data_IF_261461921124
#
_entry.id   IF_261461921124
#
_cell.length_a   1.000
_cell.length_b   1.000
_cell.length_c   1.000
_cell.angle_alpha   90.00
_cell.angle_beta   90.00
_cell.angle_gamma   90.00
#
_symmetry.space_group_name_H-M   'P 1'
#
loop_
_entity.id
_entity.type
_entity.pdbx_description
1 polymer ?
#
# COMPACT_ATOMS: atom_id res chain seq x y z
N UNK A 1 -9.91 18.10 -22.65
CA UNK A 1 -8.30 18.23 -23.09
C UNK A 1 -7.40 18.79 -22.18
N UNK A 2 -7.30 19.50 -20.60
CA UNK A 2 -6.78 19.58 -19.68
C UNK A 2 -5.76 19.15 -19.05
N UNK A 3 -6.20 18.21 -18.71
CA UNK A 3 -5.22 17.23 -17.83
C UNK A 3 -3.71 16.91 -17.84
N UNK A 4 -3.16 16.66 -19.33
CA UNK A 4 -2.20 16.21 -19.55
C UNK A 4 -1.32 17.80 -19.64
N UNK A 5 -1.74 19.11 -19.49
CA UNK A 5 -1.15 20.18 -19.15
C UNK A 5 -1.15 20.43 -18.28
N UNK A 6 -2.12 20.06 -17.30
CA UNK A 6 -2.56 20.11 -15.59
C UNK A 6 -1.72 19.14 -15.02
N UNK A 7 -1.43 18.57 -15.39
CA UNK A 7 -0.58 17.22 -14.85
C UNK A 7 0.92 17.91 -14.98
N UNK A 8 1.85 18.33 -16.25
CA UNK A 8 2.39 19.32 -16.12
C UNK A 8 2.88 20.07 -15.38
N UNK A 9 2.01 20.76 -15.12
CA UNK A 9 2.11 22.12 -14.55
C UNK A 9 2.20 21.96 -13.34
N UNK A 10 1.37 20.65 -12.78
CA UNK A 10 1.59 19.59 -11.20
C UNK A 10 2.70 19.63 -10.82
N UNK A 11 3.71 19.01 -11.98
CA UNK A 11 5.08 19.00 -11.78
C UNK A 11 6.06 19.61 -11.71
N UNK A 12 5.47 20.99 -12.46
CA UNK A 12 6.70 22.07 -12.59
C UNK A 12 6.33 22.98 -11.09
N UNK A 13 5.10 22.45 -10.76
CA UNK A 13 4.84 23.82 -9.53
C UNK A 13 5.04 22.70 -8.14
N UNK A 14 5.43 21.52 -8.37
CA UNK A 14 5.51 20.98 -6.86
C UNK A 14 7.14 20.98 -6.07
N UNK A 15 7.88 21.52 -6.83
CA UNK A 15 9.13 21.70 -6.13
C UNK A 15 9.54 20.16 -5.90
N UNK A 16 9.83 19.54 -7.22
CA UNK A 16 10.30 18.04 -7.22
C UNK A 16 11.35 18.04 -7.77
N UNK A 17 12.50 17.34 -6.97
CA UNK A 17 13.95 17.06 -7.39
C UNK A 17 14.09 16.91 -8.90
N UNK A 18 14.74 16.98 -9.96
CA UNK A 18 14.52 16.98 -11.49
C UNK A 18 14.69 15.46 -11.94
N UNK A 19 15.42 14.41 -11.27
CA UNK A 19 15.18 13.11 -11.54
C UNK A 19 14.13 12.93 -11.05
N UNK A 20 13.41 13.15 -10.02
CA UNK A 20 11.73 12.09 -9.94
C UNK A 20 10.75 13.18 -11.38
N UNK A 21 11.15 13.91 -11.92
CA UNK A 21 10.36 14.93 -12.60
C UNK A 21 10.54 13.81 -13.80
N UNK A 22 11.88 13.46 -14.20
CA UNK A 22 12.39 13.00 -15.49
C UNK A 22 11.68 11.51 -15.40
N UNK A 23 11.61 10.76 -14.21
CA UNK A 23 11.05 9.26 -13.41
C UNK A 23 9.79 9.86 -14.10
N UNK A 24 9.13 10.52 -13.70
CA UNK A 24 7.27 10.76 -13.96
C UNK A 24 7.07 10.00 -15.16
N UNK A 25 5.31 9.49 -14.93
CA UNK A 25 4.93 9.10 -15.92
C UNK A 25 4.83 9.74 -17.43
N UNK A 26 5.31 9.46 -18.20
CA UNK A 26 5.30 10.68 -19.52
C UNK A 26 4.00 10.53 -20.33
N UNK A 27 2.73 11.15 -19.73
CA UNK A 27 1.84 10.80 -20.46
C UNK A 27 1.53 11.26 -21.52
N UNK A 28 2.35 12.53 -22.26
CA UNK A 28 2.31 13.05 -23.49
C UNK A 28 2.45 11.82 -24.29
N UNK A 29 3.71 11.31 -24.05
CA UNK A 29 4.61 10.07 -25.20
C UNK A 29 3.34 8.76 -25.05
N UNK A 30 3.17 8.63 -23.73
CA UNK A 30 2.18 7.60 -23.75
C UNK A 30 1.21 7.52 -25.03
N UNK A 31 0.49 8.92 -24.70
CA UNK A 31 -0.83 9.10 -25.20
C UNK A 31 -0.18 8.96 -26.99
N UNK A 32 1.26 9.47 -27.24
CA UNK A 32 1.24 9.24 -28.59
C UNK A 32 1.36 7.57 -28.92
N UNK A 33 1.57 6.94 -28.14
CA UNK A 33 1.62 5.50 -27.84
C UNK A 33 0.32 4.69 -28.59
N UNK A 34 -0.45 5.22 -27.68
CA UNK A 34 -1.85 4.48 -27.95
C UNK A 34 -1.84 5.18 -29.31
N UNK A 35 -2.26 6.28 -30.16
CA UNK A 35 -2.81 6.81 -31.51
C UNK A 35 -2.00 5.98 -32.22
N UNK A 36 -0.92 5.44 -32.33
CA UNK A 36 0.00 4.48 -33.01
C UNK A 36 -0.56 2.90 -32.85
N UNK A 37 -1.16 2.80 -31.51
CA UNK A 37 -1.90 1.26 -31.73
C UNK A 37 -3.00 1.22 -31.92
N UNK A 38 -3.83 2.24 -31.80
CA UNK A 38 -5.28 2.57 -32.50
C UNK A 38 -5.09 2.67 -34.19
N UNK A 39 -3.96 3.17 -34.83
CA UNK A 39 -3.80 3.16 -36.72
C UNK A 39 -3.60 1.87 -36.71
N UNK A 40 -2.37 1.24 -35.71
CA UNK A 40 -2.04 -0.34 -36.30
C UNK A 40 -3.70 -1.05 -36.27
N UNK A 41 -4.36 -1.19 -35.24
CA UNK A 41 -5.61 -1.78 -35.17
C UNK A 41 -6.27 -1.49 -36.11
N UNK A 42 -6.80 -0.33 -36.86
CA UNK A 42 -7.15 -0.06 -37.72
C UNK A 42 -6.85 -0.42 -38.95
N UNK A 43 -5.38 -0.78 -39.14
CA UNK A 43 -5.00 -1.11 -40.29
C UNK A 43 -5.06 -2.65 -40.49
N UNK A 44 -5.70 -3.13 -39.28
CA UNK A 44 -5.98 -4.63 -39.07
C UNK A 44 -7.36 -5.07 -39.41
N UNK A 45 -8.01 -3.48 -39.90
CA UNK A 45 -9.69 -4.03 -39.88
C UNK A 45 -9.85 -4.71 -38.87
N UNK A 46 -9.27 -4.00 -37.11
CA UNK A 46 -9.84 -4.45 -35.85
C UNK A 46 -10.17 -3.05 -35.74
N UNK A 47 -10.95 -2.51 -35.85
CA UNK A 47 -11.65 -1.02 -35.57
C UNK A 47 -12.53 -1.10 -34.16
N UNK A 48 -13.05 -0.21 -33.66
CA UNK A 48 -13.39 -0.11 -32.30
C UNK A 48 -14.75 -0.71 -31.99
N UNK A 49 -15.32 -0.79 -33.42
CA UNK A 49 -16.45 -0.57 -33.03
C UNK A 49 -16.52 -2.69 -33.31
N UNK A 50 -15.77 -3.25 -34.41
CA UNK A 50 -15.74 -4.86 -34.64
C UNK A 50 -14.91 -5.15 -33.59
N UNK A 51 -13.87 -4.45 -32.40
CA UNK A 51 -13.50 -5.19 -31.01
C UNK A 51 -14.45 -5.22 -30.43
N UNK A 52 -15.76 -3.97 -30.26
CA UNK A 52 -16.50 -4.25 -29.17
C UNK A 52 -17.17 -5.43 -29.88
N UNK A 53 -17.89 -5.38 -30.71
CA UNK A 53 -18.30 -6.70 -31.24
C UNK A 53 -17.99 -7.81 -30.87
N UNK A 54 -16.56 -8.10 -30.88
CA UNK A 54 -15.82 -9.57 -30.71
C UNK A 54 -15.43 -9.67 -29.18
N UNK A 55 -15.90 -8.69 -28.25
CA UNK A 55 -15.85 -9.21 -26.99
C UNK A 55 -17.23 -9.02 -26.54
N UNK A 56 -18.54 -8.63 -26.81
CA UNK A 56 -19.90 -9.02 -26.97
C UNK A 56 -20.11 -10.23 -26.51
N UNK A 57 -19.36 -11.31 -27.57
CA UNK A 57 -19.25 -12.46 -27.56
C UNK A 57 -18.48 -13.71 -26.86
N UNK A 58 -17.96 -12.65 -26.27
CA UNK A 58 -16.94 -13.08 -25.07
C UNK A 58 -18.11 -13.31 -23.68
N UNK A 59 -18.94 -13.89 -23.51
CA UNK A 59 -19.52 -14.17 -22.18
C UNK A 59 -19.14 -14.17 -20.76
N UNK A 60 -19.57 -13.50 -19.85
CA UNK A 60 -19.27 -12.60 -18.14
C UNK A 60 -18.77 -14.28 -17.53
N UNK A 61 -19.14 -15.57 -17.79
CA UNK A 61 -18.94 -17.01 -16.96
C UNK A 61 -17.99 -17.51 -17.83
N UNK A 62 -16.56 -16.87 -18.20
CA UNK A 62 -15.61 -18.23 -18.56
C UNK A 62 -14.79 -18.35 -17.78
N UNK A 63 -14.69 -18.70 -16.18
CA UNK A 63 -13.38 -18.76 -15.36
C UNK A 63 -13.39 -19.72 -15.33
N UNK A 64 -12.17 -20.37 -15.96
CA UNK A 64 -11.70 -22.05 -15.90
C UNK A 64 -11.88 -22.47 -17.03
N UNK A 65 -12.11 -22.47 -18.44
CA UNK A 65 -11.75 -23.03 -19.75
C UNK A 65 -11.43 -21.83 -20.66
N UNK A 66 -10.23 -22.23 -21.14
CA UNK A 66 -9.47 -21.49 -22.31
C UNK A 66 -9.49 -22.07 -23.64
N UNK A 67 -10.68 -22.98 -23.54
CA UNK A 67 -10.67 -23.22 -25.43
C UNK A 67 -12.06 -22.82 -26.20
N UNK A 68 -12.97 -21.62 -25.50
CA UNK A 68 -14.00 -21.05 -26.08
C UNK A 68 -13.52 -19.86 -26.33
N UNK A 69 -12.93 -18.98 -25.45
CA UNK A 69 -12.80 -17.57 -26.25
C UNK A 69 -12.33 -17.25 -27.49
N UNK A 70 -12.93 -16.46 -28.61
CA UNK A 70 -13.09 -16.30 -29.58
C UNK A 70 -12.09 -14.95 -29.45
N UNK A 71 -11.95 -13.87 -28.37
CA UNK A 71 -10.84 -12.72 -28.45
C UNK A 71 -10.06 -13.04 -27.46
N UNK A 72 -9.01 -13.22 -26.89
CA UNK A 72 -8.10 -13.46 -25.66
C UNK A 72 -6.90 -11.70 -26.12
N UNK A 73 -6.92 -10.90 -25.09
CA UNK A 73 -5.83 -10.22 -24.76
C UNK A 73 -4.68 -10.04 -23.67
N UNK A 74 -4.18 -11.18 -23.54
CA UNK A 74 -2.94 -11.53 -22.91
C UNK A 74 -1.70 -11.25 -22.20
N UNK A 75 -1.51 -10.78 -21.10
CA UNK A 75 0.34 -10.25 -20.99
C UNK A 75 1.13 -11.65 -20.24
N UNK A 76 1.20 -12.49 -20.96
CA UNK A 76 2.11 -13.81 -20.29
C UNK A 76 3.31 -12.97 -19.71
N UNK A 77 3.71 -13.78 -18.41
CA UNK A 77 5.10 -13.58 -17.64
C UNK A 77 5.72 -14.85 -18.46
N UNK A 78 6.30 -14.91 -19.36
CA UNK A 78 7.77 -15.46 -20.08
C UNK A 78 9.08 -15.28 -19.30
N UNK A 79 10.32 -15.90 -18.75
CA UNK A 79 11.01 -15.21 -18.14
C UNK A 79 12.17 -15.01 -19.10
N UNK A 80 13.35 -14.17 -18.14
CA UNK A 80 13.99 -12.51 -18.47
C UNK A 80 13.20 -11.67 -18.90
N UNK A 81 12.23 -11.63 -19.79
CA UNK A 81 11.56 -10.42 -19.96
C UNK A 81 9.96 -10.52 -19.81
N UNK A 82 9.78 -10.25 -18.77
CA UNK A 82 8.03 -10.53 -18.51
C UNK A 82 7.39 -9.51 -19.52
N UNK A 83 6.04 -9.53 -19.40
CA UNK A 83 4.95 -8.81 -20.58
C UNK A 83 5.46 -8.64 -21.56
N UNK A 84 4.85 -9.47 -23.18
CA UNK A 84 4.93 -9.02 -24.27
C UNK A 84 3.22 -9.29 -23.97
N UNK A 85 2.34 -8.21 -24.72
CA UNK A 85 1.12 -8.08 -24.74
C UNK A 85 0.79 -9.34 -26.12
N UNK A 86 -0.25 -9.70 -25.90
CA UNK A 86 -0.45 -11.08 -27.05
C UNK A 86 -2.28 -10.92 -27.82
N UNK A 87 -2.72 -10.40 -28.76
CA UNK A 87 -3.88 -10.40 -29.13
C UNK A 87 -4.00 -12.35 -29.93
N UNK A 88 -5.14 -13.02 -29.11
CA UNK A 88 -5.00 -14.01 -29.79
C UNK A 88 -6.51 -13.95 -31.05
N UNK A 89 -7.12 -14.30 -31.62
CA UNK A 89 -8.39 -14.68 -32.54
C UNK A 89 -8.50 -16.32 -32.20
N UNK A 90 -9.70 -17.11 -31.96
CA UNK A 90 -9.90 -18.33 -32.67
C UNK A 90 -10.17 -18.54 -34.21
N UNK A 91 -9.63 -19.13 -35.09
CA UNK A 91 -9.79 -19.73 -36.46
C UNK A 91 -10.41 -21.39 -36.49
N UNK A 92 -11.52 -21.48 -37.30
CA UNK A 92 -12.23 -22.18 -37.53
C UNK A 92 -10.52 -23.39 -38.62
N UNK A 93 -10.44 -24.60 -37.66
CA UNK A 93 -9.17 -25.59 -38.23
C UNK A 93 -9.25 -26.38 -39.89
N UNK A 94 -10.55 -26.07 -40.13
CA UNK A 94 -10.57 -26.59 -41.62
C UNK A 94 -10.20 -25.53 -42.77
N UNK A 95 -10.64 -24.48 -42.65
CA UNK A 95 -10.71 -23.37 -43.57
C UNK A 95 -9.66 -22.34 -43.23
N UNK A 96 -9.42 -22.27 -42.13
CA UNK A 96 -8.38 -20.86 -41.46
C UNK A 96 -8.78 -19.46 -41.56
N UNK A 97 -10.22 -19.71 -41.83
CA UNK A 97 -11.06 -18.32 -41.32
C UNK A 97 -11.21 -18.42 -39.69
N UNK A 98 -11.03 -17.03 -39.57
CA UNK A 98 -11.67 -16.54 -38.07
C UNK A 98 -13.19 -16.82 -37.89
N UNK A 99 -13.65 -17.80 -37.09
CA UNK A 99 -15.00 -18.48 -36.60
C UNK A 99 -16.17 -17.61 -36.82
N UNK A 100 -15.97 -16.56 -36.68
CA UNK A 100 -16.86 -15.22 -36.76
C UNK A 100 -17.14 -14.86 -38.58
N UNK A 101 -18.43 -15.15 -38.67
CA UNK A 101 -19.24 -14.52 -40.42
C UNK A 101 -19.66 -13.45 -40.40
N UNK A 102 -18.90 -12.27 -39.25
CA UNK A 102 -19.26 -11.16 -39.47
C UNK A 102 -18.06 -9.83 -39.23
N UNK A 103 -16.90 -10.48 -39.37
CA UNK A 103 -15.86 -9.79 -39.79
C UNK A 103 -16.42 -8.79 -41.42
N UNK A 104 -15.57 -7.54 -41.19
CA UNK A 104 -15.46 -6.74 -42.77
C UNK A 104 -14.62 -8.17 -43.52
N UNK A 105 -15.51 -7.96 -45.02
CA UNK A 105 -14.38 -8.84 -45.91
C UNK A 105 -13.30 -8.48 -45.84
N UNK A 106 -12.58 -7.13 -46.16
CA UNK A 106 -11.22 -6.56 -45.70
C UNK A 106 -10.71 -7.03 -44.57
N UNK A 107 -11.25 -7.55 -42.87
CA UNK A 107 -10.53 -7.48 -42.01
C UNK A 107 -10.69 -9.33 -42.26
N UNK A 108 -11.38 -9.99 -42.68
CA UNK A 108 -10.96 -11.13 -43.07
C UNK A 108 -9.99 -11.57 -43.69
N UNK A 109 -9.60 -10.84 -44.96
CA UNK A 109 -8.91 -11.12 -46.03
C UNK A 109 -7.46 -10.31 -45.22
N UNK A 110 -7.16 -9.72 -44.13
CA UNK A 110 -5.89 -9.23 -43.44
C UNK A 110 -5.44 -10.84 -42.45
N UNK A 111 -6.47 -10.98 -41.98
CA UNK A 111 -6.57 -12.28 -41.12
C UNK A 111 -6.40 -13.53 -41.45
N UNK A 112 -6.51 -14.30 -42.74
CA UNK A 112 -6.16 -14.37 -43.90
C UNK A 112 -4.69 -14.75 -44.42
N UNK A 113 -4.07 -13.60 -44.53
CA UNK A 113 -2.93 -13.22 -45.06
C UNK A 113 -1.76 -13.24 -43.63
N UNK A 114 -1.98 -13.40 -42.11
CA UNK A 114 -1.36 -13.59 -41.27
C UNK A 114 -1.47 -14.97 -40.82
N UNK A 115 -2.75 -15.80 -41.06
CA UNK A 115 -2.26 -16.91 -40.82
C UNK A 115 -1.40 -18.09 -41.78
N UNK A 116 -1.87 -17.27 -43.04
CA UNK A 116 -0.90 -18.04 -43.94
C UNK A 116 0.39 -17.79 -43.96
N UNK A 117 0.39 -16.70 -43.59
CA UNK A 117 2.17 -16.30 -43.20
C UNK A 117 2.78 -17.12 -42.07
N UNK A 118 1.78 -17.23 -40.97
CA UNK A 118 2.53 -18.25 -39.57
C UNK A 118 2.33 -19.33 -40.38
N UNK A 119 1.76 -19.74 -40.85
CA UNK A 119 1.58 -21.43 -41.84
C UNK A 119 2.96 -21.48 -42.42
N UNK A 120 3.36 -20.31 -43.66
CA UNK A 120 4.52 -20.82 -43.92
C UNK A 120 5.42 -20.40 -43.20
N UNK A 121 5.62 -19.96 -41.85
CA UNK A 121 7.06 -19.36 -41.24
C UNK A 121 7.17 -21.04 -40.29
N UNK A 122 6.18 -21.61 -39.87
CA UNK A 122 5.68 -23.04 -39.52
C UNK A 122 6.75 -23.70 -40.53
N UNK A 123 6.31 -23.94 -41.60
CA UNK A 123 6.44 -24.65 -42.44
C UNK A 123 7.98 -25.20 -42.88
N UNK A 124 8.65 -23.44 -42.63
CA UNK A 124 9.89 -23.56 -42.97
C UNK A 124 10.90 -23.73 -42.04
N UNK A 125 10.47 -23.57 -40.97
CA UNK A 125 10.98 -24.08 -39.45
C UNK A 125 11.30 -25.60 -39.19
N UNK A 126 10.28 -26.25 -39.88
CA UNK A 126 10.35 -27.62 -39.64
C UNK A 126 11.42 -28.01 -40.97
N UNK A 127 11.84 -27.55 -41.95
CA UNK A 127 11.72 -28.00 -43.02
C UNK A 127 13.53 -28.05 -42.94
N UNK A 128 14.21 -27.02 -41.65
CA UNK A 128 15.61 -27.23 -41.43
C UNK A 128 16.08 -28.40 -40.11
N UNK A 129 15.11 -28.81 -39.56
CA UNK A 129 15.17 -29.76 -38.22
C UNK A 129 15.46 -31.26 -39.03
N UNK A 130 14.69 -31.30 -39.93
CA UNK A 130 15.02 -32.39 -41.00
C UNK A 130 16.04 -33.46 -42.11
N UNK A 131 16.87 -32.46 -42.11
CA UNK A 131 18.30 -32.42 -43.31
C UNK A 131 19.94 -33.23 -42.51
N UNK A 132 19.49 -33.19 -40.90
CA UNK A 132 20.81 -33.84 -40.17
C UNK A 132 19.86 -35.40 -39.47
N UNK A 133 19.84 -36.43 -40.05
CA UNK A 133 20.00 -37.49 -39.64
C UNK A 133 19.96 -38.90 -40.01
N UNK A 134 21.06 -38.76 -40.98
CA UNK A 134 21.30 -40.29 -42.02
C UNK A 134 22.84 -41.08 -41.18
N UNK A 135 22.51 -42.14 -40.99
CA UNK A 135 23.51 -43.23 -40.17
C UNK A 135 23.28 -43.36 -38.98
N UNK A 136 22.74 -44.85 -38.38
CA UNK A 136 23.35 -46.10 -39.25
C UNK A 136 22.34 -47.48 -38.45
N UNK A 137 22.13 -47.98 -39.48
CA UNK A 137 21.62 -49.58 -39.02
C UNK A 137 21.98 -50.38 -38.03
N UNK A 138 22.01 -51.67 -37.91
CA UNK A 138 20.73 -52.47 -38.22
C UNK A 138 19.79 -53.53 -37.38
N UNK A 139 18.73 -53.75 -37.47
CA UNK A 139 17.97 -54.90 -36.90
C UNK A 139 18.39 -56.15 -36.57
N UNK A 140 17.15 -57.25 -36.48
CA UNK A 140 15.77 -57.82 -36.60
C UNK A 140 14.92 -57.68 -35.57
N UNK A 141 13.74 -58.13 -35.25
CA UNK A 141 12.96 -59.37 -36.05
C UNK A 141 11.31 -59.67 -35.66
N UNK A 142 10.84 -59.45 -36.83
CA UNK A 142 9.80 -60.54 -36.89
C UNK A 142 8.90 -60.77 -35.93
N UNK A 143 7.98 -60.90 -35.66
CA UNK A 143 6.60 -62.07 -36.17
C UNK A 143 5.01 -61.61 -35.99
N UNK A 144 4.72 -62.48 -37.22
CA UNK A 144 2.90 -62.37 -37.27
C UNK A 144 2.26 -63.21 -36.73
N UNK A 145 0.99 -63.06 -37.08
CA UNK A 145 0.12 -63.88 -36.78
C UNK A 145 -1.38 -63.66 -35.36
N UNK A 146 -2.75 -63.67 -35.76
CA UNK A 146 -3.68 -64.28 -36.45
C UNK A 146 -4.47 -64.40 -35.66
N UNK A 147 -5.92 -64.60 -36.41
CA UNK A 147 -6.94 -65.31 -35.60
C UNK A 147 -8.12 -64.08 -35.37
N UNK A 148 -9.04 -63.99 -35.98
CA UNK A 148 -10.11 -64.62 -36.32
C UNK A 148 -11.69 -65.37 -35.31
N UNK A 149 -12.94 -64.73 -35.72
CA UNK A 149 -13.80 -65.35 -35.92
C UNK A 149 -14.34 -65.55 -33.82
N UNK A 150 -15.63 -65.40 -34.35
CA UNK A 150 -17.19 -65.48 -34.27
C UNK A 150 -18.22 -64.66 -34.00
N UNK A 151 -19.38 -64.70 -35.08
CA UNK A 151 -20.96 -64.36 -34.39
C UNK A 151 -21.24 -65.07 -32.99
N UNK A 152 -22.81 -64.15 -32.81
CA UNK A 152 -24.19 -64.11 -33.46
C UNK A 152 -24.86 -63.56 -32.21
N UNK A 153 -26.02 -62.98 -33.27
CA UNK A 153 -27.05 -62.24 -32.60
C UNK A 153 -27.93 -60.68 -32.86
N UNK A 154 -28.87 -60.51 -33.38
CA UNK A 154 -29.77 -59.76 -34.16
C UNK A 154 -30.45 -59.55 -32.36
N UNK A 155 -30.75 -58.08 -32.36
CA UNK A 155 -32.43 -57.33 -32.47
C UNK A 155 -32.40 -56.52 -32.48
N UNK A 156 -32.98 -55.15 -32.72
CA UNK A 156 -33.60 -54.05 -32.64
C UNK A 156 -33.37 -52.48 -32.00
N UNK A 157 -33.24 -51.97 -33.10
CA UNK A 157 -33.57 -50.58 -32.77
C UNK A 157 -33.80 -50.17 -31.57
N UNK A 158 -32.84 -48.93 -31.26
CA UNK A 158 -33.55 -47.35 -30.80
C UNK A 158 -32.36 -46.41 -31.43
N UNK A 159 -32.64 -45.14 -31.62
CA UNK A 159 -32.20 -43.88 -32.48
C UNK A 159 -30.95 -43.51 -31.31
N UNK A 160 -30.33 -43.05 -32.21
CA UNK A 160 -29.71 -40.98 -31.79
C UNK A 160 -28.57 -41.10 -31.10
N UNK A 161 -27.92 -41.38 -31.18
CA UNK A 161 -26.40 -40.59 -30.11
C UNK A 161 -25.23 -40.71 -31.12
N UNK A 162 -25.18 -39.05 -31.44
CA UNK A 162 -23.40 -38.93 -32.85
C UNK A 162 -23.36 -38.03 -31.37
N UNK A 163 -21.82 -39.16 -31.27
CA UNK A 163 -20.69 -38.81 -30.55
C UNK A 163 -20.49 -37.25 -30.77
N UNK A 164 -20.26 -36.45 -29.28
CA UNK A 164 -19.54 -34.89 -29.86
C UNK A 164 -17.93 -35.30 -29.85
N UNK A 165 -17.84 -34.41 -31.06
CA UNK A 165 -16.41 -34.67 -31.94
C UNK A 165 -16.46 -33.25 -30.94
N UNK A 166 -15.16 -33.18 -30.32
CA UNK A 166 -14.70 -31.99 -29.95
C UNK A 166 -13.81 -31.30 -30.89
N UNK A 167 -14.43 -30.34 -30.94
CA UNK A 167 -13.92 -29.03 -32.13
C UNK A 167 -12.60 -28.46 -31.63
N UNK A 168 -11.65 -29.15 -31.80
CA UNK A 168 -10.37 -28.20 -31.96
C UNK A 168 -10.30 -27.17 -31.97
N UNK A 169 -10.45 -25.77 -31.47
CA UNK A 169 -10.05 -24.75 -31.49
C UNK A 169 -8.35 -24.13 -31.92
N UNK A 170 -7.97 -23.92 -33.41
CA UNK A 170 -6.87 -23.10 -33.46
C UNK A 170 -6.95 -21.35 -32.98
N UNK A 171 -6.03 -20.88 -32.92
CA UNK A 171 -5.80 -19.78 -32.35
C UNK A 171 -4.59 -18.90 -33.10
N UNK A 172 -4.83 -17.39 -33.32
CA UNK A 172 -3.85 -17.00 -34.13
C UNK A 172 -3.33 -15.43 -33.44
N UNK A 173 -1.91 -15.46 -33.42
CA UNK A 173 -1.07 -14.15 -32.97
C UNK A 173 -1.09 -13.24 -33.54
N UNK A 174 -2.31 -11.94 -33.31
CA UNK A 174 -2.12 -10.74 -34.25
C UNK A 174 -0.94 -9.87 -33.57
N UNK A 175 0.36 -9.69 -34.05
CA UNK A 175 1.38 -8.90 -33.95
C UNK A 175 1.06 -7.98 -33.23
N UNK A 176 0.43 -7.39 -32.66
CA UNK A 176 0.67 -5.85 -32.32
C UNK A 176 2.05 -5.44 -31.93
N UNK A 177 2.70 -4.34 -32.62
CA UNK A 177 4.13 -3.67 -32.31
C UNK A 177 4.20 -2.53 -31.71
N UNK A 178 3.03 -1.86 -31.39
CA UNK A 178 2.90 -0.44 -31.00
C UNK A 178 2.31 -0.47 -29.37
N UNK A 179 1.61 -1.26 -29.22
CA UNK A 179 1.23 -1.82 -28.02
C UNK A 179 2.46 -2.18 -27.03
N UNK A 180 3.13 -3.48 -27.40
CA UNK A 180 4.26 -3.73 -26.86
C UNK A 180 5.57 -2.50 -26.35
N UNK A 181 5.54 -1.56 -27.57
CA UNK A 181 6.53 0.16 -27.39
C UNK A 181 5.30 0.45 -25.83
N UNK A 182 4.01 0.59 -26.12
CA UNK A 182 3.70 1.30 -24.76
C UNK A 182 3.58 0.69 -23.74
N UNK A 183 4.04 -0.47 -23.39
CA UNK A 183 4.23 -0.99 -21.97
C UNK A 183 5.59 -1.24 -21.60
N UNK A 184 6.05 -1.56 -22.86
CA UNK A 184 7.78 -1.44 -22.62
C UNK A 184 8.13 0.24 -21.51
N UNK A 185 7.88 0.81 -22.34
CA UNK A 185 7.50 2.43 -21.94
C UNK A 185 7.51 2.48 -20.58
N UNK A 186 6.02 2.04 -20.28
CA UNK A 186 5.01 2.23 -19.27
C UNK A 186 5.68 1.54 -18.07
N UNK A 187 6.30 -0.15 -18.31
CA UNK A 187 6.95 -0.64 -17.25
C UNK A 187 8.46 0.13 -16.78
N UNK A 188 9.07 0.72 -17.60
CA UNK A 188 10.07 1.66 -17.43
C UNK A 188 10.16 2.44 -16.39
N UNK A 189 9.23 3.30 -16.83
CA UNK A 189 8.42 4.23 -16.03
C UNK A 189 8.16 3.80 -14.77
N UNK A 190 7.30 2.91 -14.48
CA UNK A 190 6.92 2.07 -13.22
C UNK A 190 8.07 1.85 -11.98
N UNK A 191 9.10 1.28 -12.88
CA UNK A 191 10.20 0.62 -12.26
C UNK A 191 11.38 1.80 -12.08
N UNK A 192 11.54 3.07 -12.17
CA UNK A 192 12.03 3.84 -12.35
C UNK A 192 11.31 4.67 -11.19
N UNK A 193 9.71 4.65 -10.83
CA UNK A 193 9.37 5.78 -9.94
C UNK A 193 9.57 4.85 -8.39
N UNK A 194 9.36 3.03 -8.33
CA UNK A 194 9.59 2.48 -8.02
C UNK A 194 11.09 2.40 -6.76
N UNK A 195 11.78 2.21 -7.96
CA UNK A 195 13.33 2.99 -7.69
C UNK A 195 13.36 3.75 -6.54
N UNK A 196 12.91 5.28 -6.65
CA UNK A 196 13.00 6.58 -6.65
C UNK A 196 11.91 6.57 -4.95
N UNK A 197 10.88 5.96 -4.85
CA UNK A 197 10.03 5.61 -3.76
C UNK A 197 10.92 5.01 -2.90
N UNK A 198 11.17 3.66 -2.76
CA UNK A 198 11.69 2.92 -2.10
C UNK A 198 13.42 3.69 -1.48
N UNK A 199 14.06 4.15 -2.52
CA UNK A 199 15.28 5.28 -2.22
C UNK A 199 14.77 6.93 -0.98
N UNK A 200 14.02 7.03 -1.65
CA UNK A 200 13.50 8.25 -0.75
C UNK A 200 13.07 7.96 0.40
N UNK A 201 11.97 6.72 0.95
CA UNK A 201 11.61 6.05 2.06
C UNK A 201 12.72 5.45 3.03
N UNK A 202 14.02 4.89 2.39
CA UNK A 202 15.15 4.73 3.05
C UNK A 202 15.63 5.89 3.78
N UNK A 203 16.01 7.21 2.81
CA UNK A 203 16.56 8.35 3.52
C UNK A 203 16.03 8.99 4.10
N UNK A 204 14.14 8.79 4.39
CA UNK A 204 13.25 9.19 5.13
C UNK A 204 13.71 8.64 6.79
N UNK A 205 13.61 7.29 6.59
CA UNK A 205 14.12 6.38 7.63
C UNK A 205 15.53 6.44 8.34
N UNK A 206 16.45 7.06 7.45
CA UNK A 206 17.72 7.23 7.81
C UNK A 206 17.69 8.72 8.48
N UNK A 207 16.62 9.48 8.31
CA UNK A 207 17.26 10.99 9.52
C UNK A 207 16.04 10.79 9.99
N UNK A 208 15.30 10.06 10.34
CA UNK A 208 14.29 9.70 11.83
C UNK A 208 15.36 8.96 12.54
N UNK A 209 15.96 7.47 12.58
CA UNK A 209 16.87 7.15 13.12
C UNK A 209 17.66 7.90 13.97
N UNK A 210 18.48 9.08 12.48
CA UNK A 210 19.44 9.77 13.39
C UNK A 210 19.03 10.92 14.23
N UNK A 211 18.07 11.16 14.29
CA UNK A 211 17.28 12.16 14.78
C UNK A 211 16.54 11.57 16.34
N UNK A 212 16.29 10.24 16.18
CA UNK A 212 15.92 9.66 16.81
C UNK A 212 17.39 9.39 18.35
N UNK A 213 18.85 8.80 17.70
CA UNK A 213 19.77 8.87 18.38
C UNK A 213 20.41 10.21 18.97
N UNK A 214 20.16 11.37 18.09
CA UNK A 214 20.16 12.63 18.90
C UNK A 214 19.46 12.95 19.87
N UNK A 215 18.15 12.81 19.89
CA UNK A 215 17.27 12.69 20.91
C UNK A 215 17.34 11.95 22.06
N UNK A 216 17.99 10.77 22.01
CA UNK A 216 18.11 9.62 23.09
C UNK A 216 19.86 10.16 23.58
N UNK A 217 20.38 10.92 23.26
CA UNK A 217 21.56 11.48 23.89
C UNK A 217 21.16 12.62 24.48
N UNK A 218 20.33 13.19 23.95
CA UNK A 218 19.88 14.22 25.00
C UNK A 218 18.87 13.82 26.48
N UNK A 219 17.95 12.82 26.55
CA UNK A 219 17.27 12.02 27.17
C UNK A 219 18.53 11.47 28.31
N UNK A 220 19.36 11.26 27.79
CA UNK A 220 20.14 10.35 29.12
C UNK A 220 21.07 11.44 29.71
N UNK A 221 21.30 12.83 28.95
CA UNK A 221 21.58 13.82 29.65
C UNK A 221 21.73 13.98 30.82
N UNK A 222 22.25 14.40 32.03
CA UNK A 222 21.97 14.78 33.34
C UNK A 222 21.94 16.10 33.51
N UNK A 223 21.83 17.32 32.36
CA UNK A 223 21.93 18.45 32.32
C UNK A 223 20.86 19.30 32.97
N UNK A 224 20.59 20.45 33.88
CA UNK A 224 18.89 20.47 34.01
C UNK A 224 18.61 21.33 32.64
N UNK A 225 19.35 21.92 31.82
CA UNK A 225 19.04 22.03 30.67
C UNK A 225 18.53 21.37 29.49
N UNK A 226 18.96 20.31 29.40
CA UNK A 226 18.45 19.23 28.57
C UNK A 226 17.25 18.49 28.84
N UNK A 227 17.19 18.36 30.33
CA UNK A 227 16.04 17.98 30.60
C UNK A 227 14.76 19.11 30.51
N UNK A 228 14.82 20.60 30.19
CA UNK A 228 14.06 21.31 29.93
C UNK A 228 13.87 21.03 28.67
N UNK A 229 14.53 21.01 27.65
CA UNK A 229 14.53 20.57 25.82
C UNK A 229 13.53 19.77 25.99
N UNK A 230 13.76 18.34 26.65
CA UNK A 230 13.12 17.19 26.71
C UNK A 230 12.02 17.31 27.00
N UNK A 231 11.49 18.30 27.38
CA UNK A 231 10.06 18.93 28.10
C UNK A 231 9.54 19.71 26.80
N UNK A 232 10.22 20.44 26.12
CA UNK A 232 9.88 21.10 24.90
C UNK A 232 9.74 20.42 23.84
N UNK A 233 10.17 18.86 23.30
CA UNK A 233 10.01 17.94 22.77
C UNK A 233 8.86 17.33 22.99
N UNK A 234 8.25 16.83 24.13
CA UNK A 234 7.25 16.50 24.75
C UNK A 234 6.72 17.46 24.27
N UNK A 235 6.28 18.60 24.50
CA UNK A 235 4.65 19.20 23.72
C UNK A 235 5.10 19.68 22.62
N UNK A 236 6.06 19.45 21.34
CA UNK A 236 5.68 18.94 19.96
C UNK A 236 5.44 17.82 19.70
N UNK A 237 5.75 16.88 20.18
CA UNK A 237 5.37 15.63 19.69
C UNK A 237 4.07 15.55 20.31
N UNK A 238 3.67 15.79 21.42
CA UNK A 238 2.13 15.79 21.65
C UNK A 238 1.09 16.53 20.63
N UNK A 239 1.81 17.83 19.83
CA UNK A 239 1.04 18.47 19.41
C UNK A 239 1.13 17.85 18.06
N UNK A 240 2.32 17.36 17.39
CA UNK A 240 2.35 16.39 16.28
C UNK A 240 1.43 15.35 16.09
N UNK A 241 1.17 14.75 17.68
CA UNK A 241 0.62 13.17 17.68
C UNK A 241 -1.46 14.25 17.56
N UNK A 242 -1.63 14.97 18.20
CA UNK A 242 -2.56 16.06 17.99
C UNK A 242 -3.20 16.28 16.37
N UNK A 243 -2.23 16.82 15.91
CA UNK A 243 -2.44 17.64 14.60
C UNK A 243 -2.64 16.34 13.64
N UNK A 244 -2.72 14.89 13.70
CA UNK A 244 -3.20 13.78 12.81
C UNK A 244 -2.61 14.21 11.55
N UNK A 245 -1.43 14.41 11.12
CA UNK A 245 -0.60 15.24 9.57
C UNK A 245 -1.49 14.55 8.31
N UNK A 246 -0.98 12.74 8.50
CA UNK A 246 -0.91 11.69 7.82
C UNK A 246 -2.28 10.84 7.67
N UNK A 247 -2.77 10.36 9.27
CA UNK A 247 -3.67 9.65 9.03
C UNK A 247 -4.63 10.22 9.90
N UNK A 248 -5.93 9.62 10.11
CA UNK A 248 -6.67 9.99 11.01
C UNK A 248 -6.98 8.77 11.96
N UNK A 249 -7.42 8.89 13.22
CA UNK A 249 -7.52 7.84 14.28
C UNK A 249 -9.34 7.78 14.21
N UNK A 250 -9.76 8.54 14.02
CA UNK A 250 -11.52 9.15 14.41
C UNK A 250 -12.36 8.16 13.65
N UNK A 251 -12.84 7.27 14.34
CA UNK A 251 -14.76 6.94 13.20
C UNK A 251 -14.88 7.63 12.16
N UNK A 252 -14.98 8.54 12.17
CA UNK A 252 -15.59 9.38 11.17
C UNK A 252 -14.92 9.39 9.52
N UNK A 253 -13.40 9.72 9.55
CA UNK A 253 -12.75 9.96 8.83
C UNK A 253 -11.38 8.93 8.52
N UNK A 254 -11.41 7.89 9.64
CA UNK A 254 -10.22 6.86 9.86
C UNK A 254 -9.50 6.51 8.45
N UNK A 255 -8.43 6.56 8.62
CA UNK A 255 -7.66 6.04 7.53
C UNK A 255 -6.55 7.04 7.12
N UNK A 256 -5.77 6.72 5.91
CA UNK A 256 -4.54 7.63 5.31
C UNK A 256 -5.62 9.40 4.59
N UNK A 257 -4.70 10.16 4.81
CA UNK A 257 -5.58 11.61 4.42
C UNK A 257 -4.47 11.92 2.60
N UNK A 258 -4.86 12.50 2.50
CA UNK A 258 -4.68 12.69 1.05
C UNK A 258 -3.47 13.75 1.33
N UNK A 259 -2.96 14.23 -0.04
CA UNK A 259 -2.08 15.22 -0.29
C UNK A 259 -3.09 16.91 0.38
N UNK A 260 -3.52 17.31 0.16
CA UNK A 260 -4.54 18.19 0.06
C UNK A 260 -4.82 18.48 1.76
N UNK A 261 -5.19 17.26 2.01
CA UNK A 261 -5.06 17.16 3.76
C UNK A 261 -4.69 17.47 4.67
N UNK A 262 -3.19 16.86 4.51
CA UNK A 262 -2.37 16.37 4.90
C UNK A 262 -1.61 17.61 5.20
N UNK A 263 -1.53 19.03 3.42
CA UNK A 263 -0.60 19.88 3.70
C UNK A 263 -1.40 20.84 4.34
N UNK A 264 -2.38 20.50 4.73
CA UNK A 264 -3.68 21.93 5.97
C UNK A 264 -2.98 21.67 6.54
N UNK A 265 -3.06 20.32 7.48
CA UNK A 265 -2.52 19.73 8.97
C UNK A 265 -1.78 20.13 8.98
N UNK A 266 -0.58 19.82 8.46
CA UNK A 266 0.82 20.43 8.48
C UNK A 266 0.94 21.92 8.51
N UNK A 267 0.02 22.74 7.67
CA UNK A 267 0.27 24.27 7.44
C UNK A 267 -0.33 24.70 9.41
N UNK A 268 -1.39 23.97 9.66
CA UNK A 268 -2.09 24.72 11.10
C UNK A 268 -1.17 23.76 11.93
N UNK A 269 -0.53 22.76 11.93
CA UNK A 269 0.48 22.16 13.16
C UNK A 269 1.76 23.09 13.22
N UNK A 270 2.66 23.41 12.06
CA UNK A 270 3.25 24.68 11.58
C UNK A 270 2.90 26.09 12.55
N UNK A 271 1.58 26.79 12.14
CA UNK A 271 1.49 28.04 12.82
C UNK A 271 0.96 27.57 14.10
N UNK A 272 0.65 26.54 14.78
CA UNK A 272 0.54 26.28 16.51
C UNK A 272 2.24 26.06 17.17
N UNK A 273 2.92 25.54 16.24
CA UNK A 273 4.56 24.96 16.87
C UNK A 273 5.07 26.72 16.81
N UNK A 274 4.55 27.51 16.19
CA UNK A 274 6.00 28.40 16.71
C UNK A 274 6.13 29.59 18.22
N UNK A 275 5.29 29.19 18.86
CA UNK A 275 5.62 29.31 20.34
C UNK A 275 6.61 28.47 20.99
N UNK A 276 6.82 27.21 20.74
CA UNK A 276 7.31 26.13 21.03
C UNK A 276 8.81 26.05 20.29
N UNK A 277 8.86 26.88 18.81
CA UNK A 277 9.88 26.98 18.11
C UNK A 277 11.09 28.35 18.75
N UNK A 278 10.29 29.07 19.32
CA UNK A 278 10.94 30.14 19.84
C UNK A 278 11.92 29.87 21.00
N UNK A 279 10.95 28.57 22.06
CA UNK A 279 11.61 28.01 23.42
C UNK A 279 12.78 27.01 22.87
N UNK A 280 12.71 25.81 21.57
CA UNK A 280 13.76 25.50 21.00
C UNK A 280 14.82 26.37 20.80
N UNK A 281 14.54 27.29 20.21
CA UNK A 281 15.99 27.93 19.61
C UNK A 281 16.42 28.65 20.96
N UNK A 282 16.18 28.83 22.33
CA UNK A 282 17.13 29.20 23.57
C UNK A 282 17.84 28.20 24.09
N UNK A 283 17.31 26.78 23.85
CA UNK A 283 18.33 25.45 23.62
C UNK A 283 19.90 25.84 22.67
N UNK A 284 19.86 26.96 21.52
CA UNK A 284 21.24 26.60 20.89
C UNK A 284 20.79 26.23 19.28
N UNK A 285 21.85 26.41 18.74
CA UNK A 285 21.35 26.14 17.21
C UNK A 285 21.19 24.40 16.66
N UNK A 286 22.31 23.42 17.33
CA UNK A 286 22.20 22.08 17.59
C UNK A 286 20.31 21.63 17.67
N UNK A 287 19.91 22.18 19.04
CA UNK A 287 18.43 22.13 19.15
C UNK A 287 17.44 22.45 17.73
N UNK A 288 17.29 23.87 17.54
CA UNK A 288 16.99 24.40 16.43
C UNK A 288 17.50 23.45 14.85
N UNK A 289 18.28 23.16 15.02
CA UNK A 289 18.84 21.85 13.34
C UNK A 289 18.05 21.04 13.73
N UNK A 290 17.59 20.09 15.31
CA UNK A 290 16.93 19.21 15.21
C UNK A 290 15.45 19.26 14.80
N UNK A 291 14.69 20.06 15.57
CA UNK A 291 13.62 20.75 14.70
C UNK A 291 13.27 20.98 13.34
N UNK A 292 14.73 21.62 12.89
CA UNK A 292 14.32 22.06 11.43
C UNK A 292 14.21 20.30 10.87
N UNK A 293 15.44 19.54 11.26
CA UNK A 293 15.39 18.08 10.33
C UNK A 293 13.94 17.47 10.43
N UNK A 294 13.45 17.14 11.67
CA UNK A 294 11.99 16.74 11.95
C UNK A 294 11.14 17.49 11.06
N UNK A 295 10.92 18.48 11.07
CA UNK A 295 9.72 19.23 9.99
C UNK A 295 10.13 19.20 8.88
N UNK A 296 11.65 19.12 7.98
CA UNK A 296 12.14 18.83 7.41
C UNK A 296 11.62 17.31 6.73
N UNK A 297 11.27 15.93 7.60
CA UNK A 297 11.09 14.89 7.49
C UNK A 297 9.77 14.97 6.80
N UNK A 298 9.23 15.23 7.71
CA UNK A 298 7.70 15.92 7.33
C UNK A 298 6.81 16.47 6.05
N UNK A 299 8.07 17.18 5.80
CA UNK A 299 7.87 18.18 4.62
C UNK A 299 8.23 17.18 3.23
N UNK A 300 9.43 16.32 3.44
CA UNK A 300 9.51 15.61 2.24
C UNK A 300 8.63 14.27 2.12
N UNK A 301 7.87 13.69 2.81
CA UNK A 301 7.12 12.54 3.15
C UNK A 301 5.93 13.29 2.47
N UNK A 302 5.31 14.48 3.09
CA UNK A 302 4.22 15.49 1.96
C UNK A 302 4.41 15.50 0.41
N UNK A 303 5.82 15.72 0.05
CA UNK A 303 6.08 15.82 -1.08
C UNK A 303 5.81 14.98 -1.71
N UNK A 304 6.39 13.00 -1.42
CA UNK A 304 6.22 11.93 -1.81
C UNK A 304 5.32 11.28 -1.87
N UNK A 305 3.71 11.70 -1.08
CA UNK A 305 3.01 11.26 -1.06
C UNK A 305 1.68 12.29 -2.26
N UNK A 306 2.05 13.57 -2.30
CA UNK A 306 1.68 14.44 -3.33
C UNK A 306 2.25 13.56 -4.92
N UNK A 307 3.02 13.49 -5.18
CA UNK A 307 4.15 12.57 -6.16
C UNK A 307 3.53 11.69 -6.53
N UNK A 308 3.19 10.68 -5.63
CA UNK A 308 2.41 9.55 -5.89
C UNK A 308 1.13 9.59 -6.30
N UNK A 309 0.37 10.24 -5.42
CA UNK A 309 -0.76 10.74 -5.75
C UNK A 309 -0.96 11.74 -7.55
N UNK A 310 -0.27 12.15 -7.83
CA UNK A 310 0.14 12.53 -9.19
C UNK A 310 0.24 11.58 -10.27
N UNK A 311 1.24 11.09 -9.67
CA UNK A 311 1.31 9.61 -10.80
C UNK A 311 0.27 8.59 -10.67
N UNK A 312 -0.20 8.15 -9.49
CA UNK A 312 -1.35 7.23 -9.72
C UNK A 312 -2.39 7.48 -10.27
N UNK A 313 -2.87 8.78 -10.19
CA UNK A 313 -3.47 9.67 -11.39
C UNK A 313 -3.46 9.74 -12.87
N UNK A 314 -2.03 9.80 -13.00
CA UNK A 314 -1.85 9.86 -14.34
C UNK A 314 -1.92 8.62 -15.47
N UNK A 315 -1.45 7.53 -14.09
CA UNK A 315 -2.04 5.80 -14.41
C UNK A 315 -3.34 5.65 -14.77
N UNK A 316 -3.67 5.76 -14.04
CA UNK A 316 -4.99 5.86 -13.93
C UNK A 316 -6.32 6.44 -15.22
N UNK A 317 -5.32 7.65 -15.43
CA UNK A 317 -6.15 8.35 -16.90
C UNK A 317 -5.39 7.71 -18.06
N UNK A 318 -4.40 6.94 -18.28
CA UNK A 318 -3.82 6.53 -18.89
C UNK A 318 -4.06 5.23 -19.59
N UNK A 319 -4.29 4.54 -18.58
CA UNK A 319 -4.54 3.05 -18.86
C UNK A 319 -6.50 3.30 -19.23
N UNK A 320 -7.21 4.28 -18.46
CA UNK A 320 -8.20 4.37 -19.21
C UNK A 320 -8.39 4.81 -20.90
N UNK A 321 -7.30 5.49 -20.98
CA UNK A 321 -7.33 6.35 -22.40
C UNK A 321 -6.92 4.93 -23.24
N UNK A 322 -6.48 4.44 -22.91
CA UNK A 322 -6.03 2.88 -24.01
C UNK A 322 -6.85 2.23 -24.12
N UNK A 323 -7.56 1.44 -23.20
CA UNK A 323 -9.06 0.61 -23.35
C UNK A 323 -9.94 1.78 -23.99
N UNK A 324 -10.24 2.85 -23.66
CA UNK A 324 -11.22 4.06 -24.73
C UNK A 324 -10.68 3.60 -25.85
N UNK A 325 -9.58 3.59 -26.50
CA UNK A 325 -9.17 4.14 -27.63
C UNK A 325 -8.84 2.69 -28.71
N UNK A 326 -8.32 1.39 -28.06
CA UNK A 326 -8.18 0.60 -28.32
C UNK A 326 -9.08 -0.79 -28.02
N UNK A 327 -10.00 -0.47 -27.48
CA UNK A 327 -11.08 -1.60 -26.78
C UNK A 327 -10.46 -2.95 -27.03
N UNK A 328 -9.08 -3.14 -25.95
CA UNK A 328 -8.64 -3.96 -25.59
C UNK A 328 -8.65 -4.58 -24.30
N UNK A 329 -9.71 -3.68 -23.89
CA UNK A 329 -10.35 -4.21 -21.71
C UNK A 329 -8.76 -4.75 -21.09
N UNK A 330 -7.70 -3.98 -21.30
CA UNK A 330 -6.60 -4.44 -20.39
C UNK A 330 -6.77 -3.76 -19.13
N UNK A 331 -7.78 -2.81 -18.76
CA UNK A 331 -7.87 -2.25 -17.17
C UNK A 331 -7.40 -3.22 -15.99
N UNK A 332 -8.86 -4.85 -15.98
CA UNK A 332 -8.63 -5.05 -15.22
C UNK A 332 -7.33 -6.22 -14.70
N UNK A 333 -6.90 -6.87 -16.29
CA UNK A 333 -5.83 -7.75 -15.86
C UNK A 333 -4.63 -7.00 -15.71
N UNK A 334 -4.26 -5.71 -16.11
CA UNK A 334 -3.42 -5.30 -16.06
C UNK A 334 -3.73 -4.42 -14.68
N UNK A 335 -4.18 -3.81 -13.91
CA UNK A 335 -4.34 -2.60 -12.99
C UNK A 335 -4.36 -4.02 -11.85
N UNK A 336 -4.68 -5.27 -11.78
CA UNK A 336 -4.49 -6.45 -10.67
C UNK A 336 -3.17 -6.96 -11.08
N UNK A 337 -2.14 -6.36 -11.93
CA UNK A 337 -0.47 -7.21 -12.14
C UNK A 337 -0.03 -5.74 -11.80
N UNK A 338 0.00 -4.48 -12.08
CA UNK A 338 0.14 -3.64 -11.42
C UNK A 338 0.50 -2.91 -10.06
N UNK A 339 -0.66 -3.66 -9.60
CA UNK A 339 -0.83 -3.02 -8.68
C UNK A 339 -0.15 -3.43 -7.37
N UNK A 340 0.94 -4.89 -7.52
CA UNK A 340 1.33 -5.56 -6.98
C UNK A 340 3.11 -4.38 -7.09
N UNK A 341 3.60 -3.39 -7.58
CA UNK A 341 4.30 -2.86 -7.86
C UNK A 341 4.29 -1.99 -6.17
N UNK A 342 5.77 -1.99 -5.47
CA UNK A 342 5.97 -1.29 -3.97
C UNK A 342 5.00 0.38 -4.35
N UNK A 343 5.30 1.02 -5.28
CA UNK A 343 4.80 1.95 -5.66
C UNK A 343 3.43 2.33 -5.55
N UNK A 344 2.23 1.41 -5.85
CA UNK A 344 1.27 1.26 -5.72
C UNK A 344 0.71 0.50 -5.02
N UNK A 345 1.44 -0.34 -4.04
CA UNK A 345 1.13 -1.17 -3.09
C UNK A 345 0.83 -0.32 -1.85
N UNK A 346 2.38 0.08 -1.61
CA UNK A 346 2.94 0.64 -0.16
C UNK A 346 2.29 2.27 0.04
N UNK A 347 1.41 1.95 1.30
CA UNK A 347 1.04 3.34 2.03
C UNK A 347 2.14 4.10 3.01
N UNK A 348 3.30 4.87 2.03
CA UNK A 348 3.99 5.73 2.44
C UNK A 348 3.85 6.30 3.89
N UNK A 349 2.64 6.71 4.10
CA UNK A 349 2.34 7.53 5.01
C UNK A 349 2.20 6.66 6.16
N UNK A 350 1.71 5.53 6.17
CA UNK A 350 1.36 4.65 7.64
C UNK A 350 3.08 3.73 7.72
N UNK A 351 4.01 3.57 6.98
CA UNK A 351 5.12 3.02 6.93
C UNK A 351 6.15 4.03 8.08
N UNK A 352 6.04 5.26 7.35
CA UNK A 352 6.52 6.57 7.94
C UNK A 352 6.06 7.28 9.22
N UNK A 353 5.04 6.75 9.40
CA UNK A 353 4.63 7.13 10.58
C UNK A 353 4.61 6.61 12.16
N UNK A 354 4.33 4.64 11.45
CA UNK A 354 5.15 4.06 12.12
C UNK A 354 6.84 4.55 12.81
N UNK A 355 7.58 4.39 11.47
CA UNK A 355 8.96 4.75 12.25
C UNK A 355 9.03 5.55 12.92
N UNK A 356 8.41 6.99 13.08
CA UNK A 356 8.65 8.30 13.68
C UNK A 356 7.90 7.75 14.73
N UNK A 357 6.71 6.69 15.12
CA UNK A 357 5.94 6.76 16.64
C UNK A 357 7.12 5.60 17.37
N UNK A 358 7.97 5.06 16.78
CA UNK A 358 8.51 4.03 17.47
C UNK A 358 10.26 3.89 17.19
N UNK A 359 10.63 5.24 16.79
CA UNK A 359 11.91 5.78 17.10
C UNK A 359 12.30 7.41 17.64
N UNK A 360 10.97 8.02 17.51
CA UNK A 360 10.94 9.14 17.77
C UNK A 360 10.02 9.48 19.29
N UNK A 361 8.72 8.73 18.92
CA UNK A 361 7.22 9.10 20.24
C UNK A 361 7.33 7.80 21.48
N UNK A 362 8.40 7.03 21.19
CA UNK A 362 8.46 6.04 21.83
C UNK A 362 9.77 6.72 22.83
N UNK A 363 10.82 7.54 22.23
CA UNK A 363 11.95 7.87 22.78
C UNK A 363 11.91 8.67 24.13
N UNK A 364 10.62 9.37 23.86
CA UNK A 364 10.25 10.83 24.57
C UNK A 364 8.38 10.14 25.31
N UNK A 365 8.05 9.90 26.21
CA UNK A 365 6.94 8.92 26.70
C UNK A 365 6.45 10.13 26.85
N UNK A 366 5.33 9.99 26.55
CA UNK A 366 3.72 10.85 26.37
C UNK A 366 3.30 10.68 28.09
N UNK A 367 2.65 11.94 28.35
CA UNK A 367 1.88 11.76 29.74
C UNK A 367 0.90 11.38 29.78
N UNK A 368 0.19 11.56 28.66
CA UNK A 368 -1.41 10.64 28.34
C UNK A 368 -1.61 9.19 28.77
N UNK A 369 -0.12 8.35 28.33
CA UNK A 369 0.05 6.88 28.44
C UNK A 369 0.17 6.64 30.13
N UNK A 370 0.46 7.10 30.92
CA UNK A 370 0.43 7.12 32.41
C UNK A 370 -0.43 7.60 33.22
N UNK A 371 -1.73 8.29 32.77
CA UNK A 371 -2.68 8.99 33.84
C UNK A 371 -3.36 7.95 33.99
N UNK A 372 -4.63 8.13 35.67
CA UNK A 372 -4.84 7.56 36.36
C UNK A 372 -6.24 7.36 35.24
N UNK A 373 -6.62 6.56 35.33
CA UNK A 373 -8.50 6.40 34.61
C UNK A 373 -9.60 7.11 35.15
N UNK A 374 -9.11 6.94 36.48
CA UNK A 374 -10.23 7.51 37.73
C UNK A 374 -10.20 8.97 37.91
N UNK A 375 -9.20 9.72 38.00
CA UNK A 375 -8.44 11.09 38.63
C UNK A 375 -7.93 11.94 37.28
N UNK A 376 -8.07 11.30 36.16
CA UNK A 376 -7.13 11.95 34.99
C UNK A 376 -5.86 12.55 34.70
N UNK A 377 -4.88 12.27 36.13
CA UNK A 377 -3.77 12.62 36.60
C UNK A 377 -2.89 11.30 36.68
N UNK A 378 -1.85 12.26 36.50
CA UNK A 378 -0.62 10.97 36.29
C UNK A 378 -0.88 9.98 37.21
N UNK A 379 -0.78 8.64 37.20
CA UNK A 379 -0.81 7.38 38.15
C UNK A 379 0.55 6.88 38.96
N UNK A 380 0.63 8.53 39.50
CA UNK A 380 1.72 7.87 41.15
C UNK A 380 1.68 6.93 41.90
N UNK A 381 2.53 6.47 42.62
CA UNK A 381 2.44 5.13 43.28
C UNK A 381 1.47 4.43 42.34
N UNK A 382 1.66 4.02 41.53
CA UNK A 382 0.90 2.94 40.61
C UNK A 382 0.57 1.85 41.40
N UNK A 383 -0.50 1.10 41.29
CA UNK A 383 -1.48 -0.04 41.71
C UNK A 383 -1.58 -0.79 40.66
N UNK A 384 -1.15 -1.60 40.48
CA UNK A 384 -1.19 -2.63 39.22
C UNK A 384 -2.22 -3.66 39.64
N UNK A 385 -3.26 -3.27 39.51
CA UNK A 385 -4.42 -5.29 40.21
C UNK A 385 -4.22 -6.52 39.09
N UNK A 386 -4.27 -7.49 39.50
CA UNK A 386 -4.28 -8.92 39.33
C UNK A 386 -4.93 -8.85 38.13
N UNK A 387 -5.94 -8.26 37.08
CA UNK A 387 -6.25 -7.44 36.17
C UNK A 387 -5.69 -7.03 34.85
N UNK A 388 -4.39 -6.64 35.72
CA UNK A 388 -2.99 -6.03 35.07
C UNK A 388 -3.55 -4.20 34.89
N UNK A 389 -4.63 -4.04 35.27
CA UNK A 389 -5.15 -2.55 34.80
C UNK A 389 -4.63 -1.67 35.87
N UNK A 390 -3.97 -0.49 35.51
CA UNK A 390 -3.05 -0.05 36.80
C UNK A 390 -3.93 1.91 37.52
N UNK A 391 -3.85 1.99 38.74
CA UNK A 391 -4.68 3.22 38.70
C UNK A 391 -3.54 3.76 40.19
N UNK A 392 -3.50 5.48 40.61
CA UNK A 392 -2.79 5.63 41.53
C UNK A 392 -3.53 5.12 42.67
N UNK A 393 -2.70 5.18 43.80
CA UNK A 393 -2.91 4.32 45.09
C UNK A 393 -4.03 5.07 45.59
N UNK A 394 -4.07 6.50 45.51
CA UNK A 394 -5.41 7.56 46.26
C UNK A 394 -6.48 7.04 45.83
N UNK A 395 -6.80 6.88 44.48
CA UNK A 395 -7.72 6.47 43.91
C UNK A 395 -8.36 4.86 44.10
N UNK A 396 -7.34 4.05 44.08
CA UNK A 396 -7.71 2.53 44.25
C UNK A 396 -7.79 2.66 46.16
N UNK A 397 -7.48 3.44 47.26
CA UNK A 397 -8.15 3.61 48.76
C UNK A 397 -9.47 4.04 48.72
N UNK A 398 -10.08 4.73 47.88
CA UNK A 398 -11.16 5.07 47.91
C UNK A 398 -12.43 4.48 47.08
N UNK A 399 -11.60 3.47 46.11
CA UNK A 399 -12.45 2.72 45.88
C UNK A 399 -12.94 1.05 46.91
N UNK A 400 -11.67 0.93 47.38
CA UNK A 400 -11.72 -0.08 48.36
C UNK A 400 -12.84 0.73 49.86
N UNK A 401 -12.26 2.01 50.16
CA UNK A 401 -13.37 2.23 51.47
C UNK A 401 -14.83 2.71 51.23
N UNK A 402 -14.83 2.64 49.37
CA UNK A 402 -16.63 2.49 49.27
C UNK A 402 -17.28 1.36 49.27
N UNK A 403 -16.23 0.10 49.35
CA UNK A 403 -16.52 -1.24 49.23
C UNK A 403 -16.79 -1.37 47.55
N UNK A 404 -16.39 -0.80 46.74
CA UNK A 404 -16.39 -0.93 45.24
C UNK A 404 -15.34 -2.27 44.47
N UNK A 405 -15.35 -3.41 44.35
CA UNK A 405 -14.99 -4.77 44.26
C UNK A 405 -14.70 -4.85 43.06
N UNK A 406 -15.18 -4.20 42.06
CA UNK A 406 -15.18 -4.12 40.63
C UNK A 406 -13.96 -3.42 39.73
N UNK A 407 -13.14 -3.91 39.22
CA UNK A 407 -12.21 -2.94 38.49
C UNK A 407 -12.74 -2.13 37.10
N UNK A 408 -12.72 -0.41 37.21
CA UNK A 408 -13.57 0.18 36.69
C UNK A 408 -13.25 0.09 35.13
N UNK A 409 -11.94 -0.51 34.62
CA UNK A 409 -12.14 -0.99 33.18
C UNK A 409 -12.51 -1.90 32.34
N UNK A 410 -12.10 -3.48 33.24
CA UNK A 410 -12.54 -4.51 33.28
C UNK A 410 -13.65 -5.27 33.66
N UNK A 411 -13.95 -4.38 34.54
CA UNK A 411 -14.99 -4.92 35.89
C UNK A 411 -14.66 -6.33 36.64
N UNK A 412 -13.55 -6.77 36.79
CA UNK A 412 -12.96 -7.88 36.92
C UNK A 412 -13.08 -7.80 38.61
N UNK A 413 -13.09 -8.88 39.65
CA UNK A 413 -13.32 -8.70 41.47
C UNK A 413 -12.04 -8.19 41.89
N UNK A 414 -11.29 -7.92 41.57
CA UNK A 414 -9.69 -7.60 41.94
C UNK A 414 -9.30 -6.35 42.68
N UNK A 415 -10.30 -5.51 43.17
CA UNK A 415 -9.94 -3.97 43.87
C UNK A 415 -9.66 -4.54 45.17
N UNK A 416 -10.57 -5.44 45.61
CA UNK A 416 -10.25 -6.02 47.27
C UNK A 416 -9.56 -6.44 47.85
N UNK A 417 -8.62 -6.94 47.03
CA UNK A 417 -7.31 -8.18 47.15
C UNK A 417 -6.26 -7.31 46.94
N UNK A 418 -6.50 -6.28 46.60
CA UNK A 418 -4.90 -5.39 46.29
C UNK A 418 -4.29 -5.02 47.38
N UNK A 419 -3.27 -5.06 47.80
CA UNK A 419 -2.59 -4.33 48.87
C UNK A 419 -1.18 -3.69 48.45
N UNK A 420 0.09 -3.54 49.30
CA UNK A 420 0.86 -2.43 48.98
C UNK A 420 2.00 -3.17 47.95
N UNK A 421 1.47 -5.04 48.04
CA UNK A 421 2.83 -5.92 47.13
C UNK A 421 2.27 -5.78 45.08
N UNK A 422 0.95 -4.90 45.36
CA UNK A 422 0.50 -4.50 44.11
C UNK A 422 1.16 -3.41 43.60
N UNK A 423 1.94 -2.77 44.31
CA UNK A 423 2.58 -1.55 44.13
C UNK A 423 3.69 -1.85 42.88
N UNK A 424 3.40 -0.97 41.38
CA UNK A 424 4.05 -1.12 40.42
C UNK A 424 5.50 -0.14 40.89
N UNK A 425 6.74 -0.58 41.59
CA UNK A 425 7.78 -0.21 41.70
C UNK A 425 8.30 0.64 40.75
N UNK A 426 8.27 -0.45 40.13
CA UNK A 426 9.35 0.10 38.15
C UNK A 426 8.44 1.11 37.60
N UNK A 427 7.36 1.48 37.18
CA UNK A 427 6.72 1.90 36.87
C UNK A 427 6.91 3.69 37.85
N UNK A 428 6.74 3.70 39.06
CA UNK A 428 6.87 4.21 40.15
C UNK A 428 8.23 5.24 39.64
N UNK A 429 9.55 4.36 39.25
CA UNK A 429 10.83 4.90 39.11
C UNK A 429 10.31 5.60 38.10
N UNK A 430 10.27 4.95 37.22
CA UNK A 430 10.08 5.35 36.06
C UNK A 430 9.07 7.28 35.80
N UNK A 431 8.33 6.84 36.22
CA UNK A 431 7.73 8.71 36.53
C UNK A 431 8.16 9.48 36.95
N UNK A 432 8.98 9.17 38.14
CA UNK A 432 9.68 9.98 38.86
C UNK A 432 10.56 10.35 38.61
N UNK A 433 11.70 9.29 37.22
CA UNK A 433 12.56 9.99 36.45
C UNK A 433 12.25 10.91 35.52
N UNK A 434 10.71 10.59 34.81
CA UNK A 434 10.96 11.27 33.39
C UNK A 434 9.69 12.73 33.34
N UNK A 435 8.73 12.37 34.96
CA UNK A 435 7.57 13.21 34.93
C UNK A 435 7.39 14.10 36.05
N UNK A 436 9.09 14.57 36.64
CA UNK A 436 8.92 15.10 37.68
C UNK A 436 8.24 16.08 38.64
N UNK A 437 7.95 17.26 37.69
CA UNK A 437 6.82 18.11 37.69
C UNK A 437 5.32 17.68 38.33
N UNK A 438 4.84 16.29 37.36
CA UNK A 438 3.80 16.36 37.68
C UNK A 438 3.43 15.48 38.78
N UNK A 439 4.74 14.65 39.49
CA UNK A 439 4.68 13.31 40.14
C UNK A 439 5.07 14.45 41.54
N UNK A 440 5.30 15.19 41.74
CA UNK A 440 5.55 16.42 42.82
C UNK A 440 3.78 16.88 42.97
N UNK A 441 3.40 17.23 42.16
CA UNK A 441 1.90 18.06 42.18
C UNK A 441 0.87 17.35 43.10
N UNK A 442 1.33 15.50 42.05
CA UNK A 442 0.45 14.85 42.55
C UNK A 442 0.56 13.65 44.03
N UNK A 443 1.71 13.86 44.21
CA UNK A 443 2.09 13.48 45.77
C UNK A 443 1.59 14.87 46.94
N UNK A 444 1.49 16.04 46.59
CA UNK A 444 1.44 17.17 47.32
C UNK A 444 -0.32 16.63 47.16
N UNK A 445 -1.51 16.72 46.32
CA UNK A 445 -2.40 16.24 46.18
C UNK A 445 -2.81 15.59 46.75
N UNK A 446 -2.26 13.64 47.16
CA UNK A 446 -2.15 12.67 47.75
C UNK A 446 -2.28 13.20 49.20
N UNK A 447 -1.33 13.71 49.80
CA UNK A 447 -0.71 14.45 51.04
C UNK A 447 -1.94 15.48 51.62
N UNK A 448 -2.15 16.04 50.92
CA UNK A 448 -3.50 16.75 51.63
C UNK A 448 -4.56 16.16 51.92
N UNK A 449 -4.89 15.67 50.19
CA UNK A 449 -6.04 14.31 50.45
C UNK A 449 -6.13 13.23 51.26
N UNK A 450 -4.93 12.70 51.95
CA UNK A 450 -4.73 11.80 53.13
C UNK A 450 -4.46 12.52 54.45
N UNK A 451 -4.31 13.97 54.64
CA UNK A 451 -4.80 14.82 55.74
C UNK A 451 -6.23 15.22 55.78
N UNK A 452 -6.52 15.36 54.78
CA UNK A 452 -8.16 15.41 55.36
C UNK A 452 -8.83 14.13 55.56
N UNK A 453 -8.58 12.71 54.68
CA UNK A 453 -9.10 11.44 55.53
C UNK A 453 -8.81 11.39 57.45
N UNK A 454 -7.39 11.68 57.41
CA UNK A 454 -7.23 11.94 59.28
C UNK A 454 -7.82 12.87 59.99
N UNK A 455 -7.93 14.19 59.30
CA UNK A 455 -7.74 15.51 60.58
C UNK A 455 -9.37 16.10 60.11
N UNK A 456 -10.17 15.72 58.88
CA UNK A 456 -11.16 16.28 58.60
C UNK A 456 -11.14 17.55 57.39
N UNK A 457 -12.26 18.11 56.79
CA UNK A 457 -12.41 18.40 55.59
C UNK A 457 -11.55 20.53 56.04
N UNK A 458 -11.29 20.51 57.69
CA UNK A 458 -10.55 21.88 58.15
C UNK A 458 -9.17 21.53 57.60
N UNK A 459 -8.61 20.45 57.77
CA UNK A 459 -6.85 20.44 57.38
C UNK A 459 -6.92 20.92 55.96
N UNK A 460 -7.51 21.03 54.81
CA UNK A 460 -7.17 21.77 53.75
C UNK A 460 -7.67 22.68 53.02
N UNK A 461 -8.13 23.60 54.14
CA UNK A 461 -8.94 25.06 54.24
C UNK A 461 -7.27 25.94 54.67
N UNK A 462 -6.74 25.06 56.18
CA UNK A 462 -5.64 25.58 56.93
C UNK A 462 -4.42 25.52 55.95
N UNK A 463 -3.78 24.45 54.79
CA UNK A 463 -2.90 24.78 53.64
C UNK A 463 -2.86 26.04 52.66
N UNK A 464 -4.02 27.31 53.49
CA UNK A 464 -3.75 28.68 52.51
C UNK A 464 -3.50 29.53 53.64
N UNK A 465 -3.15 28.83 54.91
CA UNK A 465 -2.43 30.48 55.61
C UNK A 465 -0.86 30.29 55.60
N UNK A 466 -0.63 31.44 54.62
CA UNK A 466 1.24 31.89 55.19
C UNK A 466 0.84 32.32 56.00
N UNK A 467 1.33 31.58 57.10
CA UNK A 467 2.27 32.36 58.49
C UNK A 467 3.15 33.11 57.86
N UNK A 468 2.91 34.56 57.84
CA UNK A 468 3.63 35.91 57.63
C UNK A 468 4.89 35.85 58.88
#
# INVERSE_FOLDING_TARGET
>A
MKFGQDYQVALSRGEYPPDWIESAISYKKLKKCIKRVQQELISLGLDKETLNELWQHVGPNSDNSTDEQVLQYSLQKSGKIPFTPKLTIAIDPQDGSPMDAWLSPDTRRVLRRLVNKERLATINGDQIAHASADYDSPRPSVSEADSTSDVDSMAENEAGTSSRKHRHTDTIEVPLTSDSEFFQILRRELSELDQIQVAEQQRIQDEITALGNELQRLKNSRKKRSKQEVETWRNIFQMYQDAEIFSSLHEADAGDRDSTQAQKHFEEFNKALEPQREEIMKFGQLAGGSLDRFLRINIKLLRLIKFQEINKTALTKIMKKFDKRTSLHTRATIQNSLTKTPFLAENLSRATCFTITNELLNLIPQLNDYLCPICFSISWKPVRLNCNHVFCIRCLIVLQRQRKPHCPLCRELVVMEADNDNVDFELMLFLHKNFKKDVKQKQHENEIAAGIDRWGEQYGKSQKCIVM
#
